data_IF_020943060128
#
_entry.id   IF_020943060128
#
_cell.length_a   1.000
_cell.length_b   1.000
_cell.length_c   1.000
_cell.angle_alpha   90.00
_cell.angle_beta   90.00
_cell.angle_gamma   90.00
#
_symmetry.space_group_name_H-M   'P 1'
#
loop_
_entity.id
_entity.type
_entity.pdbx_description
1 polymer ?
#
# COMPACT_ATOMS: atom_id res chain seq x y z
N UNK A 1 -6.97 11.72 -10.29
CA UNK A 1 -5.48 12.42 -8.99
C UNK A 1 -4.35 10.95 -9.61
N UNK A 2 -3.11 11.93 -9.19
CA UNK A 2 -1.73 11.07 -10.18
C UNK A 2 -1.09 10.21 -9.10
N UNK A 3 -0.54 9.00 -9.60
CA UNK A 3 -0.26 7.42 -8.78
C UNK A 3 0.38 7.84 -7.81
N UNK A 4 1.45 8.71 -7.40
CA UNK A 4 2.24 9.79 -6.59
C UNK A 4 1.47 10.07 -5.53
N UNK A 5 0.65 11.09 -5.63
CA UNK A 5 -0.31 11.46 -4.76
C UNK A 5 -1.17 10.87 -4.28
N UNK A 6 -1.92 9.50 -4.88
CA UNK A 6 -2.55 8.44 -4.17
C UNK A 6 -1.47 7.54 -3.41
N UNK A 7 0.03 7.71 -3.52
CA UNK A 7 0.95 6.40 -2.31
C UNK A 7 1.00 7.29 -1.59
N UNK A 8 1.35 8.98 -1.53
CA UNK A 8 1.75 9.50 -0.55
C UNK A 8 0.16 9.16 0.87
N UNK A 9 -0.83 9.76 -0.03
CA UNK A 9 -2.12 9.26 0.57
C UNK A 9 -2.35 8.77 1.88
N UNK A 10 -2.05 7.46 1.01
CA UNK A 10 -2.50 5.79 1.57
C UNK A 10 -1.21 5.35 2.39
N UNK A 11 0.02 6.10 2.51
CA UNK A 11 0.78 6.06 3.65
C UNK A 11 0.46 6.67 4.17
N UNK A 12 0.84 8.31 4.43
CA UNK A 12 0.30 9.04 5.37
C UNK A 12 -1.09 8.88 6.48
N UNK A 13 -1.68 8.19 5.80
CA UNK A 13 -2.89 7.25 6.64
C UNK A 13 -2.17 6.29 7.49
N UNK A 14 -1.30 6.15 7.75
CA UNK A 14 -0.55 5.15 8.49
C UNK A 14 -0.31 5.79 9.82
N UNK A 15 0.13 7.38 9.64
CA UNK A 15 0.63 8.51 10.67
C UNK A 15 1.97 8.69 10.25
N UNK A 16 2.67 9.41 11.17
CA UNK A 16 4.23 10.18 10.86
C UNK A 16 4.99 9.48 11.05
N UNK A 17 5.46 8.25 11.70
CA UNK A 17 6.09 7.29 11.81
C UNK A 17 5.64 5.75 11.68
N UNK A 18 5.10 6.21 10.70
CA UNK A 18 4.48 4.69 9.72
C UNK A 18 5.66 4.04 8.98
N UNK A 19 5.84 2.99 9.08
CA UNK A 19 6.82 2.25 8.13
C UNK A 19 6.23 1.02 7.80
N UNK A 20 6.03 0.55 6.34
CA UNK A 20 5.50 -0.77 5.52
C UNK A 20 6.70 -1.31 5.34
N UNK A 21 6.26 -2.78 5.23
CA UNK A 21 7.43 -3.85 5.14
C UNK A 21 6.95 -3.80 3.42
N UNK A 22 7.33 -4.78 2.73
CA UNK A 22 7.07 -4.72 0.82
C UNK A 22 5.74 -5.73 1.01
N UNK A 23 5.12 -6.56 1.92
CA UNK A 23 3.93 -7.13 1.12
C UNK A 23 3.19 -6.20 1.73
N UNK A 24 2.87 -5.24 2.97
CA UNK A 24 2.28 -4.38 3.68
C UNK A 24 1.50 -3.71 2.49
N UNK A 25 3.06 -2.82 1.96
CA UNK A 25 2.35 -1.50 0.79
C UNK A 25 2.00 -2.37 -0.21
N UNK A 26 2.24 -3.94 -0.77
CA UNK A 26 1.68 -4.36 -2.06
C UNK A 26 -0.08 -4.98 -1.31
N UNK A 27 -0.43 -5.13 -0.54
CA UNK A 27 -1.83 -5.53 0.01
C UNK A 27 -2.40 -4.14 0.73
N UNK A 28 -1.72 -2.74 0.95
CA UNK A 28 -2.77 -1.84 0.69
C UNK A 28 -2.94 -0.94 -0.40
N UNK A 29 -2.14 -1.16 -1.43
CA UNK A 29 -2.73 -0.35 -2.63
C UNK A 29 -3.33 -1.35 -3.73
N UNK A 30 -3.21 -2.96 -3.57
CA UNK A 30 -4.12 -3.82 -3.49
C UNK A 30 -5.97 -3.90 -2.96
N UNK A 31 -5.62 -3.27 -2.00
CA UNK A 31 -6.91 -3.27 -1.28
C UNK A 31 -8.01 -2.11 -2.17
N UNK A 32 -6.82 -0.90 -2.12
CA UNK A 32 -7.41 0.67 -1.95
C UNK A 32 -7.96 0.09 -4.08
N UNK A 33 -6.96 -0.51 -4.66
CA UNK A 33 -7.83 -0.48 -6.19
C UNK A 33 -8.96 -1.74 -6.19
N UNK A 34 -8.60 -2.66 -5.85
CA UNK A 34 -9.85 -3.23 -5.83
C UNK A 34 -11.25 -3.17 -4.88
N UNK A 35 -10.95 -2.07 -3.63
CA UNK A 35 -12.39 -1.88 -3.10
C UNK A 35 -13.13 -0.66 -3.51
N UNK A 36 -12.02 0.71 -3.74
CA UNK A 36 -12.37 1.77 -3.80
C UNK A 36 -11.68 2.55 -4.87
N UNK A 37 -11.88 2.03 -6.13
CA UNK A 37 -10.98 2.57 -7.45
C UNK A 37 -11.40 3.33 -7.67
N UNK A 38 -12.95 3.10 -7.78
CA UNK A 38 -13.88 4.60 -8.46
C UNK A 38 -14.04 5.81 -7.99
N UNK A 39 -13.14 5.58 -6.18
CA UNK A 39 -13.68 6.78 -5.33
C UNK A 39 -12.08 7.34 -5.48
N UNK A 40 -10.93 7.15 -6.10
CA UNK A 40 -9.40 7.35 -6.26
C UNK A 40 -8.84 7.37 -7.65
N UNK A 41 -9.83 7.61 -8.48
CA UNK A 41 -10.07 7.65 -9.91
C UNK A 41 -8.98 6.37 -10.66
N UNK A 42 -8.83 5.39 -9.92
CA UNK A 42 -8.25 4.21 -10.02
C UNK A 42 -8.73 3.23 -11.10
N UNK A 43 -8.44 2.06 -11.40
CA UNK A 43 -7.11 1.45 -10.48
C UNK A 43 -5.77 2.05 -10.87
N UNK A 44 -5.09 2.79 -10.92
CA UNK A 44 -4.05 2.71 -10.73
C UNK A 44 -2.71 1.91 -10.78
N UNK A 45 -2.84 0.65 -10.10
CA UNK A 45 -2.02 -0.64 -10.76
C UNK A 45 -2.53 -1.63 -11.45
N UNK A 46 -1.60 -2.87 -11.76
CA UNK A 46 -2.20 -3.58 -12.93
C UNK A 46 -1.72 -4.97 -11.66
N UNK A 47 -2.49 -5.33 -10.58
CA UNK A 47 -1.93 -6.04 -9.65
C UNK A 47 -2.40 -7.67 -10.35
N UNK A 48 -0.76 -8.62 -10.66
CA UNK A 48 -1.36 -10.21 -10.80
C UNK A 48 -0.96 -10.53 -9.63
N UNK A 49 -1.83 -12.55 -9.48
CA UNK A 49 -1.50 -13.40 -8.57
C UNK A 49 0.08 -13.82 -8.80
N UNK A 50 0.82 -13.72 -7.40
CA UNK A 50 1.88 -14.05 -7.51
C UNK A 50 2.03 -15.14 -6.13
N UNK A 51 3.41 -15.24 -5.84
CA UNK A 51 3.71 -16.35 -4.59
C UNK A 51 3.24 -16.25 -3.26
N UNK A 52 3.14 -14.85 -2.70
CA UNK A 52 2.22 -14.24 -1.82
C UNK A 52 1.15 -13.64 -2.04
N UNK A 53 0.27 -13.77 -2.88
CA UNK A 53 -1.00 -13.21 -3.37
C UNK A 53 -0.23 -11.50 -4.33
N UNK A 54 -1.54 -10.55 -4.42
CA UNK A 54 -1.27 -9.84 -5.54
C UNK A 54 0.04 -8.36 -5.28
N UNK A 55 0.47 -8.94 -6.63
CA UNK A 55 1.58 -8.49 -6.59
C UNK A 55 1.34 -7.49 -8.29
N UNK A 56 2.05 -6.08 -7.91
CA UNK A 56 2.94 -4.95 -8.87
C UNK A 56 3.78 -4.33 -8.72
N UNK A 57 5.32 -5.01 -9.31
CA UNK A 57 6.05 -3.91 -9.05
C UNK A 57 5.89 -2.19 -8.94
N UNK A 58 5.13 -2.06 -9.83
CA UNK A 58 5.00 -0.01 -10.14
C UNK A 58 4.72 0.56 -9.16
N UNK A 59 4.26 -0.80 -7.61
CA UNK A 59 4.46 -0.21 -6.22
C UNK A 59 5.19 0.30 -5.64
N UNK A 60 6.58 -0.31 -5.74
CA UNK A 60 7.45 0.19 -5.35
C UNK A 60 8.30 0.91 -6.06
N UNK A 61 8.17 1.19 -7.48
CA UNK A 61 9.08 2.10 -8.33
C UNK A 61 8.71 2.95 -8.14
N UNK A 62 6.72 3.31 -7.78
CA UNK A 62 6.32 5.09 -7.58
C UNK A 62 6.75 5.56 -6.64
N UNK A 63 7.27 4.20 -4.78
CA UNK A 63 7.87 4.96 -3.63
C UNK A 63 9.50 5.10 -3.91
N UNK A 64 9.73 4.34 -5.06
CA UNK A 64 11.48 5.01 -5.70
C UNK A 64 11.11 6.33 -5.95
N UNK A 65 10.23 6.87 -6.75
CA UNK A 65 10.11 8.37 -7.56
C UNK A 65 9.70 9.26 -6.36
N UNK A 66 9.04 8.93 -4.98
CA UNK A 66 9.03 9.55 -4.18
C UNK A 66 10.12 9.57 -3.34
N UNK A 67 11.02 8.81 -3.09
CA UNK A 67 12.44 8.61 -2.30
C UNK A 67 13.40 9.14 -3.35
N UNK A 68 13.33 9.77 -4.71
CA UNK A 68 14.18 10.57 -5.79
C UNK A 68 13.84 12.06 -5.33
N UNK A 69 12.35 12.36 -4.96
CA UNK A 69 11.96 13.35 -5.00
C UNK A 69 11.81 13.82 -3.16
N UNK A 70 12.52 13.19 -2.63
CA UNK A 70 12.55 13.41 -1.18
C UNK A 70 11.50 13.21 0.00
N UNK A 71 10.25 12.89 -0.73
CA UNK A 71 9.34 12.64 -0.19
C UNK A 71 9.01 11.39 0.44
N UNK A 72 9.87 10.03 0.08
CA UNK A 72 9.70 8.71 1.15
C UNK A 72 11.55 8.42 1.25
N UNK A 73 11.12 7.77 2.21
CA UNK A 73 12.75 6.63 2.35
C UNK A 73 12.45 5.67 2.04
N UNK A 74 13.25 4.66 1.63
CA UNK A 74 13.66 2.72 1.20
C UNK A 74 14.82 3.07 2.25
N UNK A 75 14.45 1.82 3.72
CA UNK A 75 15.74 1.58 4.12
C UNK A 75 15.87 0.62 3.94
N UNK A 76 17.40 0.13 3.80
CA UNK A 76 17.94 -1.86 3.18
C UNK A 76 18.58 -1.53 4.39
N UNK A 77 19.06 -1.68 5.43
CA UNK A 77 19.71 -1.75 6.70
C UNK A 77 18.87 -3.05 7.18
N UNK A 78 17.71 -3.21 7.34
CA UNK A 78 17.55 -4.57 7.44
C UNK A 78 17.35 -5.64 6.48
N UNK A 79 17.12 -7.18 6.60
CA UNK A 79 16.90 -7.94 6.13
C UNK A 79 15.55 -7.90 4.91
N UNK A 80 14.78 -7.04 4.92
CA UNK A 80 13.82 -6.63 4.26
C UNK A 80 14.12 -5.23 4.24
N UNK A 81 13.77 -4.59 3.19
CA UNK A 81 13.41 -3.34 3.41
C UNK A 81 12.42 -3.06 3.96
N UNK A 82 12.65 -1.28 4.27
CA UNK A 82 11.36 -0.80 4.93
C UNK A 82 11.18 0.28 3.79
N UNK A 83 10.05 0.51 3.93
CA UNK A 83 9.48 1.97 3.03
C UNK A 83 8.79 2.73 4.30
N UNK A 84 8.98 4.01 4.38
CA UNK A 84 8.53 5.20 5.00
C UNK A 84 8.36 6.63 4.29
N UNK A 85 7.53 7.42 4.91
CA UNK A 85 7.16 8.53 4.26
C UNK A 85 8.68 9.51 5.38
N UNK A 86 9.06 10.62 4.79
CA UNK A 86 10.05 11.65 5.12
C UNK A 86 8.80 12.61 6.07
N UNK A 87 9.14 13.53 7.06
CA UNK A 87 8.26 14.22 7.15
C UNK A 87 7.64 15.33 6.69
N UNK A 88 8.37 15.65 5.65
CA UNK A 88 7.85 16.83 4.27
C UNK A 88 6.58 15.81 3.89
N UNK A 89 6.62 14.35 3.00
CA UNK A 89 6.08 13.66 2.43
C UNK A 89 4.84 13.33 2.88
N UNK A 90 4.96 13.08 5.22
CA UNK A 90 3.93 12.59 5.02
C UNK A 90 2.99 13.86 5.17
N UNK A 91 3.72 15.04 5.93
CA UNK A 91 2.67 16.10 5.47
C UNK A 91 1.93 16.88 3.87
N UNK A 92 2.51 16.48 3.16
CA UNK A 92 1.74 16.82 1.45
C UNK A 92 1.18 15.93 1.07
N UNK A 93 0.80 13.95 1.69
CA UNK A 93 0.50 13.14 1.88
C UNK A 93 -1.10 13.00 2.63
N UNK A 94 -1.11 13.91 3.90
CA UNK A 94 -1.73 14.14 4.48
C UNK A 94 -3.00 14.88 4.04
N UNK A 95 -2.01 15.74 3.66
CA UNK A 95 -2.93 17.17 3.15
C UNK A 95 -3.52 16.40 1.84
N UNK A 96 -3.56 15.78 0.83
CA UNK A 96 -4.12 14.79 0.10
C UNK A 96 -5.55 13.91 0.67
N UNK A 97 -4.92 13.55 1.66
CA UNK A 97 -5.82 12.30 2.13
C UNK A 97 -6.90 13.49 2.92
N UNK A 98 -6.44 14.67 3.21
CA UNK A 98 -7.76 15.81 3.96
C UNK A 98 -8.51 15.91 2.96
N UNK A 99 -8.50 16.05 1.82
CA UNK A 99 -9.26 16.71 0.51
C UNK A 99 -9.82 15.58 0.05
N UNK A 100 -9.61 13.81 -0.09
CA UNK A 100 -10.49 13.38 -0.07
C UNK A 100 -11.65 12.62 0.23
N UNK A 101 -13.00 12.52 -0.45
CA UNK A 101 -13.76 12.08 0.32
C UNK A 101 -13.78 11.09 1.61
N UNK A 102 -15.04 11.20 2.50
CA UNK A 102 -14.75 11.06 3.85
C UNK A 102 -15.08 9.16 3.68
N UNK A 103 -15.76 8.57 2.96
CA UNK A 103 -15.77 6.90 2.43
C UNK A 103 -14.01 6.69 2.02
N UNK A 104 -13.52 7.47 0.97
CA UNK A 104 -12.06 7.11 0.23
C UNK A 104 -11.13 6.93 1.45
N UNK A 105 -11.13 8.32 2.26
CA UNK A 105 -10.11 8.57 3.65
C UNK A 105 -10.65 7.07 4.24
N UNK A 106 -11.83 7.38 4.89
CA UNK A 106 -12.09 5.85 6.25
C UNK A 106 -11.38 4.78 5.67
N UNK A 107 -11.96 4.48 4.52
CA UNK A 107 -11.17 3.15 4.07
C UNK A 107 -9.39 3.28 3.69
N UNK A 108 -8.96 4.23 3.76
CA UNK A 108 -7.39 3.85 3.23
C UNK A 108 -6.79 4.42 4.66
N UNK A 109 -7.65 4.88 5.59
CA UNK A 109 -6.90 4.97 7.44
C UNK A 109 -7.13 3.08 7.28
N UNK A 110 -8.24 2.75 7.57
CA UNK A 110 -8.41 1.07 7.84
C UNK A 110 -7.57 0.23 7.56
N UNK A 111 -7.40 0.41 6.60
CA UNK A 111 -6.58 -0.27 5.07
C UNK A 111 -5.47 -0.59 5.75
N UNK A 112 -4.56 0.80 5.70
CA UNK A 112 -3.54 1.08 6.06
C UNK A 112 -3.11 0.76 8.04
N UNK A 113 -4.18 1.00 8.40
CA UNK A 113 -3.70 0.34 9.87
C UNK A 113 -3.98 -1.02 10.02
N UNK A 114 -4.82 -1.70 9.24
CA UNK A 114 -5.05 -3.23 9.18
C UNK A 114 -3.68 -4.14 8.62
N UNK A 115 -2.90 -3.75 7.37
CA UNK A 115 -1.94 -4.30 7.06
C UNK A 115 -1.14 -4.02 8.05
N UNK A 116 -0.59 -2.97 9.02
CA UNK A 116 0.25 -3.06 10.17
C UNK A 116 -0.09 -3.99 11.20
N UNK A 117 -1.36 -4.08 11.14
CA UNK A 117 -1.21 -4.90 12.94
C UNK A 117 -1.33 -6.03 13.03
N UNK A 118 -1.58 -6.81 11.77
CA UNK A 118 -1.48 -8.30 11.56
C UNK A 118 -0.21 -8.53 10.96
N UNK A 119 -0.02 -10.10 11.13
CA UNK A 119 1.78 -10.96 11.08
C UNK A 119 1.32 -11.05 9.30
N UNK A 120 2.62 -11.84 8.91
CA UNK A 120 2.85 -11.97 7.37
C UNK A 120 1.67 -13.17 6.82
N UNK A 121 1.56 -13.89 7.99
CA UNK A 121 0.57 -14.96 7.52
C UNK A 121 -1.27 -14.86 7.37
N UNK A 122 -1.22 -14.04 8.94
CA UNK A 122 -2.99 -13.70 8.64
C UNK A 122 -2.80 -12.70 7.58
N UNK A 123 -2.15 -11.60 7.20
CA UNK A 123 -2.36 -10.91 6.01
C UNK A 123 -2.60 -11.71 4.54
N UNK A 124 -1.75 -12.55 4.11
CA UNK A 124 -1.72 -13.23 3.60
C UNK A 124 -2.95 -14.23 3.06
N UNK A 125 -3.25 -14.93 4.48
CA UNK A 125 -4.57 -15.78 4.72
C UNK A 125 -5.70 -14.99 4.44
N UNK A 126 -5.90 -14.14 4.77
CA UNK A 126 -7.27 -13.35 5.05
C UNK A 126 -7.35 -12.32 3.11
N UNK A 127 -6.14 -12.04 2.70
CA UNK A 127 -6.26 -12.46 1.20
C UNK A 127 -6.34 -13.16 0.27
N UNK A 128 -6.01 -14.48 0.52
CA UNK A 128 -6.29 -15.48 0.12
C UNK A 128 -7.77 -15.75 -0.21
N UNK A 129 -8.32 -15.64 1.78
CA UNK A 129 -9.44 -15.93 1.58
C UNK A 129 -10.66 -15.01 1.09
N UNK A 130 -10.54 -14.09 1.01
CA UNK A 130 -11.28 -12.50 0.32
C UNK A 130 -10.80 -12.23 -1.11
N UNK A 131 -10.08 -12.86 -1.91
CA UNK A 131 -9.73 -13.15 -3.11
C UNK A 131 -9.27 -14.13 -3.40
N UNK A 132 -10.11 -15.37 -3.88
CA UNK A 132 -9.16 -16.47 -4.44
C UNK A 132 -8.62 -16.31 -5.24
N UNK A 133 -8.75 -15.86 -6.73
CA UNK A 133 -8.09 -15.24 -7.80
C UNK A 133 -6.75 -14.30 -7.37
N UNK A 134 -6.18 -14.37 -6.08
CA UNK A 134 -5.15 -13.88 -6.02
C UNK A 134 -4.19 -15.10 -5.80
N UNK A 135 -5.37 -16.15 -5.34
CA UNK A 135 -4.18 -17.45 -4.68
C UNK A 135 -3.45 -18.65 -5.95
N UNK A 136 -4.05 -17.91 -7.61
CA UNK A 136 -3.77 -18.94 -8.44
C UNK A 136 -2.41 -19.18 -8.29
N UNK A 137 -0.98 -18.39 -8.03
CA UNK A 137 0.05 -18.88 -8.20
C UNK A 137 1.13 -18.68 -7.30
N UNK A 138 0.54 -19.45 -6.17
CA UNK A 138 0.60 -19.50 -4.37
C UNK A 138 1.55 -20.52 -4.75
N UNK A 139 2.59 -20.11 -3.63
CA UNK A 139 3.68 -21.22 -2.92
C UNK A 139 3.60 -21.85 -2.83
N UNK A 140 2.64 -21.31 -1.67
CA UNK A 140 1.51 -21.82 -0.24
C UNK A 140 1.05 -23.57 -1.03
N UNK A 141 1.43 -24.67 -0.79
CA UNK A 141 0.18 -25.68 -1.16
C UNK A 141 -0.10 -26.30 0.03
N UNK A 142 -1.53 -26.00 -0.30
CA UNK A 142 -2.51 -27.15 0.89
C UNK A 142 -1.88 -28.56 0.84
#
# INVERSE_FOLDING_TARGET
MERTELVKAAMAAGGPDATYGPAQLQKLFFLIDREIASLVDGPVFQFNPYDYGPFDSEVYDTVGELQVNGSAVVDHSQRFRTYSLTPQGYHEGAAILQQMSGDARHFIERAASWVRSVSFQEMVSAIYKQYPDMKANSIFKE
#
